data_IF_789241785904
#
_entry.id   IF_789241785904
#
_cell.length_a   1.000
_cell.length_b   1.000
_cell.length_c   1.000
_cell.angle_alpha   90.00
_cell.angle_beta   90.00
_cell.angle_gamma   90.00
#
_symmetry.space_group_name_H-M   'P 1'
#
loop_
_entity.id
_entity.type
_entity.pdbx_description
1 polymer ?
#
# COMPACT_ATOMS: atom_id res chain seq x y z
N UNK A 1 2.14 1.26 -70.71
CA UNK A 1 3.16 1.06 -69.53
C UNK A 1 1.81 1.12 -68.43
N UNK A 2 1.00 0.40 -67.70
CA UNK A 2 0.04 0.37 -67.02
C UNK A 2 0.73 -0.27 -65.51
N UNK A 3 0.60 0.93 -64.64
CA UNK A 3 0.91 0.81 -63.30
C UNK A 3 0.00 0.04 -62.20
N UNK A 4 -0.16 -0.82 -62.22
CA UNK A 4 -1.15 -1.38 -60.70
C UNK A 4 -1.08 -0.62 -59.25
N UNK A 5 -2.09 -0.22 -58.50
CA UNK A 5 -1.95 0.63 -57.41
C UNK A 5 -2.02 -0.53 -56.52
N UNK A 6 -0.68 -0.36 -55.56
CA UNK A 6 -0.80 -1.07 -54.86
C UNK A 6 -1.78 -1.05 -53.40
N UNK A 7 -2.39 -1.90 -52.76
CA UNK A 7 -2.89 -1.67 -52.01
C UNK A 7 -2.32 -1.39 -50.57
N UNK A 8 -2.95 -0.56 -50.26
CA UNK A 8 -2.82 0.19 -48.77
C UNK A 8 -3.38 -0.18 -47.66
N UNK A 9 -2.28 -1.25 -47.15
CA UNK A 9 -3.09 -2.27 -45.44
C UNK A 9 -2.49 -1.24 -44.68
N UNK A 10 -3.89 -0.79 -44.11
CA UNK A 10 -4.44 -0.23 -42.58
C UNK A 10 -4.03 -1.35 -42.03
N UNK A 11 -3.14 -1.04 -40.65
CA UNK A 11 -2.94 -1.32 -39.85
C UNK A 11 -3.73 -0.87 -38.57
N UNK A 12 -4.88 -1.68 -38.18
CA UNK A 12 -5.61 -1.03 -37.00
C UNK A 12 -4.88 -1.87 -35.84
N UNK A 13 -4.35 -0.97 -35.64
CA UNK A 13 -3.82 -1.34 -33.89
C UNK A 13 -4.83 -1.26 -32.91
N UNK A 14 -5.49 -2.21 -32.73
CA UNK A 14 -6.39 -2.29 -31.65
C UNK A 14 -5.76 -1.67 -30.31
N UNK A 15 -6.16 -0.51 -29.70
CA UNK A 15 -5.84 0.11 -28.52
C UNK A 15 -6.53 -0.71 -27.29
N UNK A 16 -6.36 -2.04 -26.62
CA UNK A 16 -6.61 -2.71 -25.62
C UNK A 16 -5.95 -2.22 -24.56
N UNK A 17 -7.31 -1.07 -24.19
CA UNK A 17 -7.01 -0.62 -22.81
C UNK A 17 -7.54 -1.93 -21.96
N UNK A 18 -6.23 -1.95 -21.54
CA UNK A 18 -6.54 -2.58 -19.91
C UNK A 18 -7.39 -1.27 -19.01
N UNK A 19 -8.59 -2.44 -18.66
CA UNK A 19 -9.74 -1.95 -17.66
C UNK A 19 -8.81 -2.42 -16.62
N UNK A 20 -8.31 -1.51 -15.58
CA UNK A 20 -8.12 -1.83 -14.05
C UNK A 20 -9.43 -2.38 -13.31
N UNK A 21 -9.13 -4.00 -12.92
CA UNK A 21 -10.54 -3.70 -12.29
C UNK A 21 -10.30 -3.12 -10.72
N UNK A 22 -11.89 -2.90 -10.44
CA UNK A 22 -11.83 -2.24 -9.17
C UNK A 22 -12.53 -2.43 -8.13
N UNK A 23 -12.60 -2.39 -7.33
CA UNK A 23 -13.94 -3.05 -6.08
C UNK A 23 -14.18 -1.49 -5.31
N UNK A 24 -15.17 -1.14 -4.99
CA UNK A 24 -16.02 0.08 -4.50
C UNK A 24 -16.59 -0.41 -3.20
N UNK A 25 -16.11 0.32 -2.02
CA UNK A 25 -16.34 -0.51 -0.76
C UNK A 25 -17.97 0.32 -0.80
N UNK A 26 -18.84 -0.77 -0.29
CA UNK A 26 -20.55 -0.29 0.17
C UNK A 26 -20.43 0.54 0.98
N UNK A 27 -19.46 1.00 2.17
CA UNK A 27 -19.46 1.07 2.89
C UNK A 27 -20.01 2.88 3.33
N UNK A 28 -18.58 3.23 2.29
CA UNK A 28 -18.71 4.96 1.61
C UNK A 28 -18.56 5.27 0.78
N UNK A 29 -18.25 4.61 -0.70
CA UNK A 29 -18.76 4.40 -1.72
C UNK A 29 -17.49 4.80 -2.45
N UNK A 30 -16.16 4.89 -2.11
CA UNK A 30 -15.24 4.50 -2.41
C UNK A 30 -14.58 3.91 -3.16
N UNK A 31 -13.85 3.46 -4.09
CA UNK A 31 -13.28 2.72 -5.49
C UNK A 31 -11.87 2.42 -5.30
N UNK A 32 -11.17 1.30 -5.10
CA UNK A 32 -9.88 1.16 -4.98
C UNK A 32 -9.71 -0.05 -6.24
N UNK A 33 -9.08 0.94 -6.66
CA UNK A 33 -7.88 -0.66 -7.68
C UNK A 33 -7.79 -1.35 -7.32
N UNK A 34 -7.60 -2.84 -7.52
CA UNK A 34 -7.60 -4.19 -7.37
C UNK A 34 -6.46 -5.02 -8.27
N UNK A 35 -5.67 -5.62 -7.52
CA UNK A 35 -4.48 -6.11 -8.79
C UNK A 35 -4.52 -7.92 -8.15
N UNK A 36 -4.23 -8.90 -8.86
CA UNK A 36 -3.98 -10.16 -8.91
C UNK A 36 -2.57 -10.39 -8.96
N UNK A 37 -1.90 -10.80 -7.36
CA UNK A 37 -0.70 -11.18 -7.54
C UNK A 37 -0.72 -12.59 -6.89
N UNK A 38 -0.49 -13.48 -7.24
CA UNK A 38 0.32 -15.24 -6.96
C UNK A 38 -1.76 -15.47 -7.09
N UNK A 39 -1.62 -16.09 -5.83
CA UNK A 39 -3.16 -16.71 -5.58
C UNK A 39 -3.97 -15.50 -5.12
N UNK A 40 -3.46 -14.37 -4.48
CA UNK A 40 -4.06 -13.21 -3.87
C UNK A 40 -4.75 -12.15 -4.89
N UNK A 41 -6.04 -11.17 -4.55
CA UNK A 41 -6.49 -10.53 -4.85
C UNK A 41 -5.65 -9.21 -3.65
N UNK A 42 -5.38 -8.06 -4.23
CA UNK A 42 -4.67 -6.82 -3.20
C UNK A 42 -5.38 -5.42 -3.56
N UNK A 43 -5.78 -4.57 -2.76
CA UNK A 43 -6.15 -3.42 -3.19
C UNK A 43 -4.74 -3.08 -3.77
N UNK A 44 -4.48 -2.37 -4.53
CA UNK A 44 -3.53 -1.19 -5.43
C UNK A 44 -3.34 -0.24 -4.90
N UNK A 45 -4.20 0.29 -3.84
CA UNK A 45 -4.31 1.91 -3.27
C UNK A 45 -4.03 1.32 -2.01
N UNK A 46 -3.80 2.32 -0.99
CA UNK A 46 -3.67 2.28 0.63
C UNK A 46 -5.64 2.47 1.13
N UNK A 47 -5.66 1.84 2.01
CA UNK A 47 -7.01 2.21 2.27
C UNK A 47 -7.35 3.52 2.73
N UNK A 48 -8.44 3.91 2.22
CA UNK A 48 -8.78 5.59 2.72
C UNK A 48 -10.01 5.84 3.35
N UNK A 49 -10.74 4.44 4.49
CA UNK A 49 -12.11 4.74 5.18
C UNK A 49 -12.27 5.03 6.23
N UNK A 50 -12.20 6.06 5.92
CA UNK A 50 -12.41 6.73 7.91
C UNK A 50 -12.81 5.86 9.21
N UNK A 51 -12.18 5.62 10.28
CA UNK A 51 -12.06 5.13 11.38
C UNK A 51 -12.42 5.85 12.39
N UNK A 52 -12.93 5.83 13.58
CA UNK A 52 -12.71 7.00 14.92
C UNK A 52 -10.70 7.57 14.63
N UNK A 53 -10.27 6.55 15.02
CA UNK A 53 -9.00 6.70 15.27
C UNK A 53 -7.59 6.83 14.16
N UNK A 54 -8.48 7.15 12.47
CA UNK A 54 -7.79 6.70 11.65
C UNK A 54 -7.23 8.62 11.39
N UNK A 55 -6.22 8.62 10.69
CA UNK A 55 -5.38 10.29 10.48
C UNK A 55 -5.42 10.34 9.18
N UNK A 56 -4.88 11.47 8.31
CA UNK A 56 -4.41 11.53 7.12
C UNK A 56 -2.63 11.67 7.73
N UNK A 57 -2.13 11.33 6.88
CA UNK A 57 -0.63 11.41 6.16
C UNK A 57 -0.55 12.89 6.88
N UNK A 58 0.72 13.57 7.64
CA UNK A 58 1.19 15.13 8.30
C UNK A 58 -0.08 15.73 8.47
N UNK A 59 -1.39 14.99 9.04
CA UNK A 59 -2.54 15.35 9.53
C UNK A 59 -3.13 16.34 8.53
N UNK A 60 -3.19 16.50 7.32
CA UNK A 60 -3.43 17.19 6.06
C UNK A 60 -4.27 15.93 5.17
N UNK A 61 -5.79 16.65 5.20
CA UNK A 61 -6.31 15.76 4.03
C UNK A 61 -6.01 15.55 2.43
N UNK A 62 -5.41 16.60 2.24
CA UNK A 62 -5.03 16.50 0.60
C UNK A 62 -3.81 15.05 0.11
N UNK A 63 -3.38 14.50 1.62
CA UNK A 63 -2.53 13.52 1.82
C UNK A 63 -3.03 12.16 1.31
N UNK A 64 -4.31 12.19 2.23
CA UNK A 64 -5.24 11.11 2.57
C UNK A 64 -5.61 10.80 1.38
N UNK A 65 -5.93 12.00 0.24
CA UNK A 65 -6.62 11.70 -1.02
C UNK A 65 -5.32 10.75 -1.78
N UNK A 66 -4.44 11.60 -1.41
CA UNK A 66 -3.32 11.19 -2.08
C UNK A 66 -2.08 9.43 -1.18
N UNK A 67 -2.43 9.33 -0.60
CA UNK A 67 -1.66 8.38 0.05
C UNK A 67 -2.59 7.57 0.92
N UNK A 68 -3.90 7.50 0.54
CA UNK A 68 -5.00 6.60 1.92
C UNK A 68 -4.51 7.21 3.67
N UNK A 69 -5.58 6.79 4.11
CA UNK A 69 -4.79 6.93 5.96
C UNK A 69 -4.27 5.86 6.27
N UNK A 70 -3.32 6.32 7.45
CA UNK A 70 -2.97 5.92 8.54
C UNK A 70 -3.46 5.53 9.88
N UNK A 71 -3.70 4.26 10.33
CA UNK A 71 -4.64 3.70 11.51
C UNK A 71 -3.42 2.60 12.34
N UNK A 72 -3.87 3.26 13.92
CA UNK A 72 -3.79 2.34 14.66
C UNK A 72 -3.59 0.81 14.04
N UNK A 73 -2.94 -0.16 14.94
CA UNK A 73 -3.05 -1.47 14.72
C UNK A 73 -4.65 -2.32 14.73
N UNK A 74 -5.30 -2.01 16.33
CA UNK A 74 -6.39 -2.17 16.45
C UNK A 74 -7.35 -1.55 15.55
N UNK A 75 -7.55 -0.45 14.99
CA UNK A 75 -8.27 -0.06 14.05
C UNK A 75 -7.86 -0.54 12.71
N UNK A 76 -6.84 -1.07 12.00
CA UNK A 76 -6.63 -1.74 11.06
C UNK A 76 -7.29 -3.09 10.77
N UNK A 77 -7.51 -4.17 11.92
CA UNK A 77 -7.93 -5.22 12.37
C UNK A 77 -9.07 -5.53 11.53
N UNK A 78 -10.00 -3.98 11.56
CA UNK A 78 -11.23 -4.29 11.65
C UNK A 78 -11.21 -3.18 10.52
N UNK A 79 -11.34 -2.46 9.97
CA UNK A 79 -10.92 -1.35 8.91
C UNK A 79 -11.18 -1.97 7.07
N UNK A 80 -10.89 -3.25 6.74
CA UNK A 80 -10.71 -3.46 5.75
C UNK A 80 -12.56 -4.26 5.45
N UNK A 81 -13.01 -4.04 4.38
CA UNK A 81 -14.95 -4.13 4.21
C UNK A 81 -14.63 -5.86 3.72
N UNK A 82 -16.15 -5.79 3.97
CA UNK A 82 -16.63 -7.63 3.90
C UNK A 82 -15.78 -8.68 2.93
N UNK A 83 -15.69 -9.22 2.59
CA UNK A 83 -14.83 -10.09 2.19
C UNK A 83 -13.63 -9.61 1.56
N UNK A 84 -12.70 -8.41 2.24
CA UNK A 84 -11.18 -8.52 2.39
C UNK A 84 -10.79 -8.75 4.02
N UNK A 85 -9.47 -8.78 4.01
CA UNK A 85 -8.90 -8.65 5.35
C UNK A 85 -7.78 -8.11 5.54
N UNK A 86 -6.87 -7.61 6.44
CA UNK A 86 -5.46 -7.13 7.22
C UNK A 86 -4.89 -8.15 6.58
N UNK A 87 -3.87 -8.23 5.49
CA UNK A 87 -2.79 -9.42 5.38
C UNK A 87 -2.30 -9.55 6.65
N UNK A 88 -1.88 -11.35 7.06
CA UNK A 88 -1.36 -11.59 7.44
C UNK A 88 0.66 -11.90 7.56
N UNK A 89 1.19 -12.38 8.42
CA UNK A 89 2.47 -12.47 8.17
C UNK A 89 2.67 -13.88 6.75
N UNK A 90 1.99 -14.76 6.69
CA UNK A 90 1.70 -15.54 5.30
C UNK A 90 1.59 -14.76 3.77
N UNK A 91 0.57 -13.93 4.28
CA UNK A 91 -0.07 -13.56 3.01
C UNK A 91 1.02 -12.61 2.25
N UNK A 92 1.97 -11.51 2.96
CA UNK A 92 3.17 -11.10 2.81
C UNK A 92 4.14 -11.54 2.53
N UNK A 93 4.63 -12.78 3.50
CA UNK A 93 5.58 -13.68 3.14
C UNK A 93 5.19 -14.12 1.23
N UNK A 94 4.36 -14.28 0.91
CA UNK A 94 3.84 -15.02 -0.32
C UNK A 94 4.07 -13.67 -1.49
N UNK A 95 3.65 -12.67 -1.09
CA UNK A 95 3.74 -11.43 -2.17
C UNK A 95 5.22 -10.97 -2.22
N UNK A 96 5.63 -11.19 -1.36
CA UNK A 96 7.16 -10.68 -1.16
C UNK A 96 8.01 -11.87 -1.77
N UNK A 97 7.67 -13.47 -2.15
CA UNK A 97 7.99 -14.35 -2.87
C UNK A 97 7.65 -13.51 -4.34
N UNK A 98 6.28 -13.61 -4.55
CA UNK A 98 6.17 -13.15 -6.20
C UNK A 98 6.37 -12.34 -6.54
N UNK A 99 6.89 -11.03 -5.76
CA UNK A 99 7.30 -10.18 -6.31
C UNK A 99 8.62 -10.03 -6.06
N UNK A 100 9.55 -11.39 -6.56
CA UNK A 100 10.99 -11.52 -6.54
C UNK A 100 11.66 -12.18 -5.68
N UNK A 101 11.34 -11.89 -4.41
CA UNK A 101 11.84 -12.46 -3.39
C UNK A 101 12.34 -11.30 -2.07
N UNK A 102 12.68 -11.51 -0.88
CA UNK A 102 13.13 -10.34 0.09
C UNK A 102 14.18 -9.14 -0.48
N UNK A 103 15.47 -9.56 -1.38
CA UNK A 103 16.18 -8.50 -1.54
C UNK A 103 15.69 -7.98 -2.88
N UNK A 104 14.57 -8.12 -4.13
CA UNK A 104 14.07 -7.86 -5.21
C UNK A 104 12.62 -6.54 -5.05
N UNK A 105 11.84 -7.22 -4.27
CA UNK A 105 10.57 -7.09 -3.97
C UNK A 105 10.11 -5.72 -3.74
N UNK A 106 10.61 -4.86 -3.12
CA UNK A 106 10.47 -3.83 -2.83
C UNK A 106 11.01 -3.08 -4.28
N UNK A 107 11.50 -3.18 -5.31
CA UNK A 107 11.42 -2.22 -6.54
C UNK A 107 10.26 -2.92 -6.95
N UNK A 108 10.02 -4.22 -7.15
CA UNK A 108 8.96 -4.53 -7.91
C UNK A 108 7.43 -4.31 -7.29
N UNK A 109 7.16 -3.58 -6.15
CA UNK A 109 6.38 -3.30 -5.23
C UNK A 109 5.93 -1.66 -5.27
N UNK A 110 7.03 -1.12 -4.97
CA UNK A 110 7.13 0.28 -5.20
C UNK A 110 6.54 1.15 -6.44
N UNK A 111 5.77 1.82 -6.21
CA UNK A 111 5.20 2.87 -7.09
C UNK A 111 6.12 3.34 -8.25
N UNK A 112 6.32 3.80 -9.52
CA UNK A 112 7.26 4.38 -10.34
C UNK A 112 6.89 6.06 -9.82
N UNK A 113 6.72 6.40 -9.00
CA UNK A 113 7.21 8.16 -8.49
C UNK A 113 6.36 7.94 -7.51
N UNK A 114 6.97 9.06 -6.62
CA UNK A 114 6.95 9.81 -5.48
C UNK A 114 7.69 9.04 -4.18
N UNK A 115 8.36 8.47 -4.51
CA UNK A 115 9.88 8.19 -3.63
C UNK A 115 11.12 9.24 -3.70
N UNK A 116 11.93 9.20 -2.40
CA UNK A 116 12.78 10.16 -2.97
C UNK A 116 13.67 9.69 -3.02
N UNK A 117 14.73 10.53 -3.26
CA UNK A 117 16.33 9.85 -3.94
C UNK A 117 16.35 9.29 -5.26
N UNK A 118 15.68 9.32 -5.89
CA UNK A 118 15.16 8.19 -7.15
C UNK A 118 14.79 6.68 -6.57
N UNK A 119 14.43 6.54 -5.80
CA UNK A 119 13.90 6.18 -4.38
C UNK A 119 12.76 4.55 -5.45
N UNK A 120 12.11 5.52 -6.41
CA UNK A 120 10.81 4.99 -6.87
C UNK A 120 11.42 3.65 -7.54
N UNK A 121 9.94 2.45 -7.48
CA UNK A 121 9.98 1.17 -7.83
C UNK A 121 9.69 1.07 -9.37
N UNK A 122 9.59 -0.14 -10.17
CA UNK A 122 8.74 -0.35 -11.04
C UNK A 122 7.25 -0.47 -11.53
N UNK A 123 6.76 -0.70 -10.06
CA UNK A 123 5.36 -1.32 -10.10
C UNK A 123 5.15 -2.07 -10.70
N UNK A 124 6.05 -3.28 -11.08
CA UNK A 124 5.77 -4.12 -11.51
C UNK A 124 4.57 -5.52 -11.52
N UNK A 125 4.77 -5.14 -10.91
CA UNK A 125 2.60 -6.00 -10.28
C UNK A 125 2.17 -5.47 -9.90
N UNK A 126 2.05 -3.60 -10.54
CA UNK A 126 0.22 -2.70 -10.09
C UNK A 126 0.38 -2.99 -8.52
N UNK A 127 1.23 -3.15 -7.66
CA UNK A 127 0.76 -3.34 -5.67
C UNK A 127 0.70 -1.72 -5.93
N UNK A 128 2.00 -1.01 -6.45
CA UNK A 128 1.36 0.33 -6.15
C UNK A 128 1.75 1.04 -5.10
N UNK A 129 2.86 0.46 -4.12
CA UNK A 129 3.35 0.95 -2.79
C UNK A 129 3.64 2.54 -2.44
N UNK A 130 2.64 3.45 -2.02
CA UNK A 130 2.94 4.71 -2.06
C UNK A 130 4.02 5.38 -1.15
N UNK A 131 4.84 6.47 -0.61
CA UNK A 131 5.47 6.40 0.82
C UNK A 131 4.56 6.82 1.39
N UNK A 132 3.86 6.73 2.28
CA UNK A 132 2.97 7.50 2.74
C UNK A 132 3.49 8.08 4.22
N UNK A 133 4.56 7.08 4.73
CA UNK A 133 5.53 7.14 6.27
C UNK A 133 4.74 6.89 7.25
N UNK A 134 4.61 7.38 8.20
CA UNK A 134 4.01 6.72 9.36
C UNK A 134 3.71 8.09 10.41
N UNK A 135 2.97 7.51 11.92
CA UNK A 135 2.71 8.46 12.93
C UNK A 135 3.04 7.77 13.96
N UNK A 136 4.14 7.98 14.72
CA UNK A 136 4.77 7.07 15.58
C UNK A 136 3.40 7.93 17.18
N UNK A 137 3.43 6.97 18.08
CA UNK A 137 3.22 7.23 19.47
C UNK A 137 4.20 7.64 20.19
N UNK A 138 3.92 8.84 20.31
CA UNK A 138 5.41 9.69 21.41
C UNK A 138 4.58 9.63 22.91
N UNK A 139 4.75 9.16 23.45
CA UNK A 139 4.81 8.76 24.90
C UNK A 139 5.72 9.28 25.78
N UNK A 140 5.81 10.41 25.68
CA UNK A 140 6.72 10.99 26.78
C UNK A 140 6.41 11.09 28.06
N UNK A 141 6.83 10.24 29.25
CA UNK A 141 6.28 10.37 30.02
C UNK A 141 6.62 11.53 31.32
N UNK A 142 4.98 11.90 31.66
CA UNK A 142 5.09 13.26 32.25
C UNK A 142 4.62 14.31 31.83
N UNK A 143 4.51 14.65 30.31
CA UNK A 143 4.42 15.88 29.79
C UNK A 143 3.00 15.64 29.18
N UNK A 144 2.45 16.48 29.73
CA UNK A 144 0.71 16.58 29.21
C UNK A 144 0.63 16.71 27.90
N UNK A 145 1.39 17.19 27.08
CA UNK A 145 1.27 17.81 25.40
C UNK A 145 2.05 17.10 24.63
N UNK A 146 2.30 15.57 25.21
CA UNK A 146 2.85 14.71 24.18
C UNK A 146 1.47 14.00 23.51
N UNK A 147 0.70 14.09 23.88
CA UNK A 147 -0.65 14.02 22.89
C UNK A 147 -0.89 14.49 21.40
N UNK A 148 -0.08 16.02 21.93
CA UNK A 148 0.18 16.91 20.62
C UNK A 148 1.58 16.51 19.39
N UNK A 149 2.16 15.59 20.35
CA UNK A 149 3.91 15.49 19.73
C UNK A 149 3.93 14.60 19.31
N UNK A 150 2.58 13.69 18.89
CA UNK A 150 2.71 12.52 17.45
C UNK A 150 3.32 12.87 16.46
N UNK A 151 4.35 12.54 16.45
CA UNK A 151 5.80 12.86 15.14
C UNK A 151 4.83 11.98 13.79
N UNK A 152 4.50 12.81 12.66
CA UNK A 152 4.98 12.04 11.88
C UNK A 152 5.95 12.48 11.01
N UNK A 153 6.65 10.99 10.19
CA UNK A 153 7.90 11.18 9.63
C UNK A 153 7.67 10.09 8.21
N UNK A 154 8.68 10.59 7.21
CA UNK A 154 8.59 9.38 6.23
C UNK A 154 8.22 9.03 4.88
N UNK A 155 7.17 10.16 5.21
CA UNK A 155 6.56 10.63 3.77
C UNK A 155 8.03 10.86 2.32
N UNK A 156 7.12 9.93 1.56
CA UNK A 156 8.67 10.33 0.43
C UNK A 156 9.43 9.02 0.42
N UNK A 157 9.69 8.87 1.72
CA UNK A 157 10.77 7.67 2.37
C UNK A 157 10.44 6.63 2.52
N UNK A 158 9.14 5.93 3.07
CA UNK A 158 8.97 4.54 3.15
C UNK A 158 7.36 4.60 3.01
N UNK A 159 7.05 3.47 2.99
CA UNK A 159 6.09 2.45 3.16
C UNK A 159 5.90 1.13 4.35
N UNK A 160 5.00 1.78 5.10
CA UNK A 160 4.66 0.70 6.07
C UNK A 160 3.21 0.10 6.05
N UNK A 161 2.75 -1.35 6.14
CA UNK A 161 1.73 -1.75 6.01
C UNK A 161 1.57 -2.80 7.24
N UNK A 162 0.66 -2.45 7.84
CA UNK A 162 0.05 -3.52 9.10
C UNK A 162 -0.18 -5.03 8.23
N UNK A 163 0.04 -5.65 9.41
CA UNK A 163 -0.25 -6.78 9.33
C UNK A 163 -1.30 -7.45 10.62
N UNK A 164 -2.05 -8.76 10.55
CA UNK A 164 -3.26 -8.95 11.30
C UNK A 164 -2.19 -9.30 12.29
N UNK A 165 -0.95 -9.94 12.79
CA UNK A 165 -0.35 -10.79 13.54
C UNK A 165 0.48 -9.70 14.42
N UNK A 166 0.03 -9.73 15.51
CA UNK A 166 0.60 -9.61 16.72
C UNK A 166 1.86 -10.33 17.22
N UNK A 167 2.68 -9.82 18.06
CA UNK A 167 3.85 -10.30 19.30
C UNK A 167 3.13 -10.58 20.42
N UNK A 168 3.56 -11.21 21.00
CA UNK A 168 3.17 -10.98 22.79
C UNK A 168 3.26 -9.81 23.65
N UNK A 169 4.83 -9.30 23.26
CA UNK A 169 5.16 -8.30 23.61
C UNK A 169 4.61 -6.60 23.07
N UNK A 170 3.07 -6.28 23.40
CA UNK A 170 2.38 -5.69 22.59
C UNK A 170 2.87 -5.00 21.20
N UNK A 171 3.52 -5.52 20.56
CA UNK A 171 4.05 -5.21 19.02
C UNK A 171 2.79 -5.85 17.77
N UNK A 172 3.31 -5.48 16.72
CA UNK A 172 2.38 -5.76 15.54
C UNK A 172 3.28 -5.94 14.35
N UNK A 173 3.37 -6.93 13.18
CA UNK A 173 4.27 -6.84 12.25
C UNK A 173 3.78 -5.91 11.65
N UNK A 174 4.64 -5.67 10.41
CA UNK A 174 4.23 -4.92 9.40
C UNK A 174 4.78 -4.95 8.27
N UNK A 175 4.39 -4.75 7.05
CA UNK A 175 5.66 -4.95 5.99
C UNK A 175 6.35 -3.52 5.32
N UNK A 176 7.52 -3.57 5.19
CA UNK A 176 8.31 -2.14 4.81
C UNK A 176 9.17 -2.28 3.80
N UNK A 177 8.98 -0.97 2.95
CA UNK A 177 9.68 -1.02 1.79
C UNK A 177 10.27 0.68 2.07
N UNK A 178 11.74 1.16 1.67
CA UNK A 178 12.13 2.07 1.82
C UNK A 178 12.88 2.95 0.51
N UNK A 179 13.06 3.78 0.71
CA UNK A 179 13.57 4.41 -0.72
C UNK A 179 14.72 4.28 -1.15
N UNK A 180 15.41 3.68 -0.34
CA UNK A 180 17.23 3.66 -0.79
C UNK A 180 17.62 2.13 -0.80
N UNK A 181 16.26 1.32 -0.74
CA UNK A 181 16.86 0.01 -0.76
C UNK A 181 15.43 -0.62 -2.24
N UNK A 182 16.22 -1.73 -2.86
CA UNK A 182 15.16 -2.83 -3.17
C UNK A 182 14.42 -3.83 -2.85
N UNK A 183 14.98 -3.53 -1.37
CA UNK A 183 14.77 -5.21 -0.65
C UNK A 183 12.85 -4.63 -0.28
N UNK A 184 12.39 -6.01 0.19
CA UNK A 184 10.81 -5.37 1.39
C UNK A 184 11.21 -6.91 2.25
N UNK A 185 10.38 -6.51 3.32
CA UNK A 185 10.55 -6.98 4.68
C UNK A 185 9.73 -6.80 5.32
N UNK A 186 9.84 -7.84 6.65
CA UNK A 186 9.01 -7.92 7.69
C UNK A 186 9.68 -7.31 9.15
N UNK A 187 8.84 -6.00 9.89
CA UNK A 187 9.30 -5.85 11.20
C UNK A 187 8.41 -5.75 12.04
N UNK A 188 8.47 -5.63 13.36
CA UNK A 188 7.07 -5.19 14.73
C UNK A 188 7.25 -4.05 15.31
N UNK A 189 6.17 -3.10 15.32
CA UNK A 189 6.88 -2.09 16.35
C UNK A 189 5.10 -1.89 17.37
N UNK A 190 5.27 -0.90 18.33
CA UNK A 190 4.15 -0.87 19.02
C UNK A 190 2.85 -0.80 18.18
N UNK A 191 1.60 -1.33 18.74
CA UNK A 191 0.53 -1.15 17.91
C UNK A 191 -0.54 0.27 18.64
N UNK A 192 0.30 1.42 19.34
CA UNK A 192 -0.18 2.32 19.16
C UNK A 192 0.22 3.45 17.88
N UNK A 193 1.39 3.04 17.13
CA UNK A 193 1.92 4.04 16.24
C UNK A 193 0.69 3.32 14.80
N UNK A 194 0.65 4.64 13.69
CA UNK A 194 -0.06 4.33 12.86
C UNK A 194 1.00 4.55 11.65
N UNK A 195 -0.09 3.54 10.51
CA UNK A 195 0.34 3.00 9.41
C UNK A 195 -0.75 2.60 8.40
N UNK A 196 -0.39 2.43 7.60
CA UNK A 196 -1.05 2.43 6.13
C UNK A 196 -1.90 0.74 6.47
N UNK A 197 -2.86 0.47 5.62
CA UNK A 197 -3.55 -0.62 5.43
C UNK A 197 -3.45 -1.38 4.38
N UNK A 198 -3.70 -2.24 3.64
CA UNK A 198 -3.52 -2.43 2.06
C UNK A 198 -4.37 -3.88 2.47
N UNK A 199 -5.61 -4.12 2.06
CA UNK A 199 -6.45 -5.21 2.11
C UNK A 199 -6.00 -6.16 0.94
N UNK A 200 -6.58 -7.55 1.23
CA UNK A 200 -6.51 -8.42 0.53
C UNK A 200 -7.40 -9.16 0.83
N UNK A 201 -7.93 -10.18 -0.31
CA UNK A 201 -8.84 -10.85 -0.54
C UNK A 201 -8.25 -12.31 -1.06
N UNK A 202 -8.89 -13.36 -1.03
CA UNK A 202 -8.37 -14.65 -1.31
C UNK A 202 -8.55 -16.16 -0.22
N UNK A 203 -8.91 -16.94 -1.18
CA UNK A 203 -8.44 -18.50 -0.17
C UNK A 203 -7.46 -18.55 -0.10
N UNK A 204 -6.92 -18.92 1.04
CA UNK A 204 -5.30 -19.32 1.37
C UNK A 204 -5.66 -21.09 1.68
#
# INVERSE_FOLDING_TARGET
>A
MRYAPLPILLLFAALLSACSESFTDPRDGQSYDIVKIGSLTWFAENLNFVTEGSVCPEGDSRNCDRYGRLYTWDDARTACPEGWHLPDSADFASLIEDAGGPAAAGESLKSSSGWFKKGNGSDALGFNALPAGYRGAVEIPGDAQSEQSAKYDGIGGYAYFWSAVATPDDLAYYLFLDFSSKAAGMNAFPKGDYRSVRCVSGVK
#
